data_IF_483458013757
#
_entry.id   IF_483458013757
#
_cell.length_a   1.000
_cell.length_b   1.000
_cell.length_c   1.000
_cell.angle_alpha   90.00
_cell.angle_beta   90.00
_cell.angle_gamma   90.00
#
_symmetry.space_group_name_H-M   'P 1'
#
loop_
_entity.id
_entity.type
_entity.pdbx_description
1 polymer ?
#
# COMPACT_ATOMS: atom_id res chain seq x y z
N UNK A 1 -30.52 52.87 30.97
CA UNK A 1 -31.10 52.74 29.73
C UNK A 1 -29.61 51.74 28.77
N UNK A 2 -29.98 50.11 29.09
CA UNK A 2 -30.25 49.30 28.24
C UNK A 2 -29.35 49.24 27.09
N UNK A 3 -28.23 48.13 26.82
CA UNK A 3 -27.73 47.76 26.31
C UNK A 3 -28.19 45.95 25.94
N UNK A 4 -28.92 45.90 24.54
CA UNK A 4 -29.58 45.02 23.76
C UNK A 4 -29.00 44.05 23.63
N UNK A 5 -28.84 42.38 23.90
CA UNK A 5 -28.07 41.56 23.78
C UNK A 5 -29.29 40.49 22.66
N UNK A 6 -28.78 40.51 21.23
CA UNK A 6 -29.73 39.49 20.66
C UNK A 6 -28.46 38.24 20.71
N UNK A 7 -29.03 37.16 21.53
CA UNK A 7 -28.34 35.63 21.24
C UNK A 7 -28.56 35.27 20.02
N UNK A 8 -28.13 34.70 19.27
CA UNK A 8 -27.45 34.15 17.93
C UNK A 8 -26.95 32.80 18.28
N UNK A 9 -28.03 31.31 18.78
CA UNK A 9 -27.78 30.21 18.84
C UNK A 9 -26.92 30.08 17.91
N UNK A 10 -25.76 29.65 17.23
CA UNK A 10 -25.33 28.88 16.40
C UNK A 10 -25.96 26.99 16.71
N UNK A 11 -26.20 26.57 15.82
CA UNK A 11 -26.69 24.90 15.99
C UNK A 11 -25.15 24.37 16.29
N UNK A 12 -24.78 23.31 17.19
CA UNK A 12 -24.09 22.84 16.91
C UNK A 12 -23.77 21.63 16.06
N UNK A 13 -23.34 21.42 15.01
CA UNK A 13 -23.49 19.95 14.28
C UNK A 13 -22.76 18.77 15.34
N UNK A 14 -23.76 17.55 16.11
CA UNK A 14 -23.03 16.59 16.64
C UNK A 14 -22.32 16.18 15.89
N UNK A 15 -20.91 15.69 16.29
CA UNK A 15 -19.88 14.36 15.51
C UNK A 15 -21.02 13.43 15.37
N UNK A 16 -20.95 12.59 14.53
CA UNK A 16 -21.35 11.52 14.22
C UNK A 16 -20.25 10.45 14.38
N UNK A 17 -20.40 9.86 16.00
CA UNK A 17 -19.79 8.41 16.68
C UNK A 17 -19.95 7.30 15.32
N UNK A 18 -18.54 7.05 15.09
CA UNK A 18 -18.26 5.58 14.46
C UNK A 18 -18.22 5.23 15.15
N UNK A 19 -19.23 3.84 15.82
CA UNK A 19 -19.31 2.58 16.35
C UNK A 19 -17.91 1.79 16.00
N UNK A 20 -16.79 2.16 17.19
CA UNK A 20 -15.07 1.01 16.70
C UNK A 20 -15.66 -0.05 16.94
N UNK A 21 -16.04 -1.46 16.51
CA UNK A 21 -16.11 -2.74 16.98
C UNK A 21 -14.59 -3.13 16.90
N UNK A 22 -13.88 -3.36 18.30
CA UNK A 22 -12.67 -4.30 18.33
C UNK A 22 -13.40 -5.70 18.26
N UNK A 23 -13.24 -6.69 17.29
CA UNK A 23 -13.48 -8.28 16.85
C UNK A 23 -11.86 -8.33 17.50
N UNK A 24 -12.15 -8.82 18.54
CA UNK A 24 -11.00 -10.60 18.88
C UNK A 24 -11.09 -11.42 17.62
N UNK A 25 -9.98 -11.79 16.73
CA UNK A 25 -9.76 -13.11 16.09
C UNK A 25 -8.73 -14.23 16.64
N UNK A 26 -9.81 -14.75 16.98
CA UNK A 26 -9.24 -16.43 18.01
C UNK A 26 -9.10 -17.79 16.64
N UNK A 27 -7.62 -17.40 15.84
CA UNK A 27 -7.45 -18.74 15.07
C UNK A 27 -6.67 -19.60 15.95
N UNK A 28 -6.89 -20.83 16.06
CA UNK A 28 -6.30 -22.07 16.45
C UNK A 28 -5.66 -22.58 15.70
N UNK A 29 -4.26 -22.31 15.59
CA UNK A 29 -2.82 -23.25 16.02
C UNK A 29 -1.67 -22.95 15.50
N UNK A 30 -0.75 -22.57 16.38
CA UNK A 30 0.32 -21.60 16.55
C UNK A 30 0.20 -20.38 17.03
N UNK A 31 0.58 -19.83 18.39
CA UNK A 31 0.31 -18.72 19.32
C UNK A 31 0.32 -17.52 18.21
N UNK A 32 -0.97 -17.01 18.32
CA UNK A 32 -1.19 -15.77 17.57
C UNK A 32 -1.92 -15.39 18.90
N UNK A 33 -1.06 -13.99 19.37
CA UNK A 33 -1.64 -12.90 20.13
C UNK A 33 -2.34 -12.21 19.98
N UNK A 34 -3.69 -12.29 20.41
CA UNK A 34 -4.97 -11.98 19.90
C UNK A 34 -4.96 -9.68 20.09
N UNK A 35 -5.19 -9.48 18.68
CA UNK A 35 -4.39 -8.66 18.21
C UNK A 35 -5.86 -8.01 17.73
N UNK A 36 -6.38 -6.52 17.82
CA UNK A 36 -7.38 -5.53 17.45
C UNK A 36 -7.26 -6.06 16.49
N UNK A 37 -8.32 -5.48 16.09
CA UNK A 37 -8.61 -4.88 14.54
C UNK A 37 -9.47 -4.18 14.48
N UNK A 38 -9.05 -3.08 13.79
CA UNK A 38 -10.10 -1.60 12.93
C UNK A 38 -10.27 -1.72 12.21
N UNK A 39 -11.73 -2.11 12.36
CA UNK A 39 -12.62 -1.77 11.08
C UNK A 39 -14.09 -1.36 10.88
N UNK A 40 -14.64 -0.67 9.78
CA UNK A 40 -15.65 -0.64 9.72
C UNK A 40 -17.08 -1.57 9.84
N UNK A 41 -18.01 -1.86 10.14
CA UNK A 41 -18.99 -3.51 9.32
C UNK A 41 -19.24 -3.24 7.92
N UNK A 42 -19.33 -1.95 7.20
CA UNK A 42 -19.29 -2.07 6.04
C UNK A 42 -18.18 -2.31 5.40
N UNK A 43 -16.70 -1.59 6.10
CA UNK A 43 -15.55 -2.21 5.12
C UNK A 43 -15.33 -3.91 5.37
N UNK A 44 -15.61 -4.15 6.39
CA UNK A 44 -16.18 -6.00 6.77
C UNK A 44 -16.65 -6.51 5.67
N UNK A 45 -18.22 -5.87 5.64
CA UNK A 45 -19.15 -6.45 4.38
C UNK A 45 -18.30 -6.69 3.00
N UNK A 46 -17.38 -5.47 2.49
CA UNK A 46 -16.76 -5.34 1.26
C UNK A 46 -16.07 -6.56 1.53
N UNK A 47 -14.95 -6.67 2.32
CA UNK A 47 -13.88 -7.79 2.61
C UNK A 47 -14.72 -8.91 1.85
N UNK A 48 -15.65 -9.31 3.01
CA UNK A 48 -16.19 -10.80 2.59
C UNK A 48 -16.60 -10.40 1.25
N UNK A 49 -17.80 -10.01 0.42
CA UNK A 49 -18.47 -9.56 -0.43
C UNK A 49 -17.15 -9.90 -2.05
N UNK A 50 -16.43 -9.13 -1.72
CA UNK A 50 -15.08 -9.33 -2.74
C UNK A 50 -14.81 -10.66 -2.88
N UNK A 51 -14.40 -10.96 -1.22
CA UNK A 51 -13.69 -12.29 -1.39
C UNK A 51 -14.65 -13.69 -1.76
N UNK A 52 -16.12 -13.22 -1.84
CA UNK A 52 -16.95 -14.53 -2.36
C UNK A 52 -17.09 -14.52 -3.79
N UNK A 53 -17.18 -12.89 -4.07
CA UNK A 53 -18.12 -13.08 -5.45
C UNK A 53 -16.82 -12.29 -6.69
N UNK A 54 -15.47 -12.20 -6.14
CA UNK A 54 -14.25 -11.67 -7.16
C UNK A 54 -13.38 -12.48 -7.09
N UNK A 55 -13.05 -13.09 -5.09
CA UNK A 55 -11.81 -13.60 -5.32
C UNK A 55 -12.00 -15.19 -5.58
N UNK A 56 -12.91 -15.90 -5.32
CA UNK A 56 -12.88 -17.05 -5.28
C UNK A 56 -13.72 -17.72 -6.88
N UNK A 57 -14.21 -17.10 -7.31
CA UNK A 57 -14.55 -17.32 -8.46
C UNK A 57 -13.24 -16.80 -9.74
N UNK A 58 -12.69 -16.32 -9.18
CA UNK A 58 -11.74 -16.21 -10.51
C UNK A 58 -10.49 -16.42 -10.12
N UNK A 59 -10.45 -17.68 -8.73
CA UNK A 59 -9.02 -17.89 -8.42
C UNK A 59 -8.26 -18.88 -9.50
N UNK A 60 -8.76 -19.19 -10.12
CA UNK A 60 -8.26 -19.76 -11.58
C UNK A 60 -7.38 -19.20 -13.07
N UNK A 61 -7.47 -17.54 -12.51
CA UNK A 61 -6.41 -16.54 -13.16
C UNK A 61 -5.21 -16.82 -12.43
N UNK A 62 -3.92 -16.54 -13.48
CA UNK A 62 -2.61 -16.51 -13.18
C UNK A 62 -2.52 -15.34 -11.95
N UNK A 63 -1.48 -15.59 -11.05
CA UNK A 63 -1.58 -14.83 -9.76
C UNK A 63 -1.38 -12.73 -10.31
N UNK A 64 -0.86 -12.58 -11.31
CA UNK A 64 -0.72 -10.90 -11.84
C UNK A 64 -2.20 -10.93 -12.54
N UNK A 65 -2.86 -11.67 -13.33
CA UNK A 65 -3.94 -11.16 -13.75
C UNK A 65 -5.06 -11.09 -12.18
N UNK A 66 -5.09 -12.00 -11.32
CA UNK A 66 -6.02 -11.87 -10.28
C UNK A 66 -5.44 -10.38 -9.56
N UNK A 67 -4.58 -10.11 -9.34
CA UNK A 67 -4.05 -9.09 -8.93
C UNK A 67 -4.45 -7.69 -9.60
N UNK A 68 -4.31 -7.75 -11.07
CA UNK A 68 -5.09 -6.55 -11.90
C UNK A 68 -6.84 -6.70 -11.95
N UNK A 69 -7.56 -7.92 -11.40
CA UNK A 69 -8.65 -7.90 -10.93
C UNK A 69 -9.18 -7.65 -9.76
N UNK A 70 -8.37 -7.39 -8.64
CA UNK A 70 -8.44 -7.35 -7.67
C UNK A 70 -8.38 -5.91 -7.18
N UNK A 71 -7.19 -5.60 -8.15
CA UNK A 71 -6.98 -3.80 -7.92
C UNK A 71 -8.12 -2.73 -8.78
N UNK A 72 -9.30 -3.48 -9.89
CA UNK A 72 -9.78 -2.71 -10.22
C UNK A 72 -10.65 -2.19 -9.28
N UNK A 73 -11.16 -3.38 -8.64
CA UNK A 73 -12.34 -3.09 -7.40
C UNK A 73 -12.09 -1.86 -6.66
N UNK A 74 -11.08 -1.41 -6.84
CA UNK A 74 -10.59 0.03 -5.88
C UNK A 74 -11.25 1.19 -6.65
N UNK A 75 -10.80 1.49 -8.12
CA UNK A 75 -10.75 2.48 -8.59
C UNK A 75 -11.97 3.33 -8.39
N UNK A 76 -11.35 4.32 -8.64
CA UNK A 76 -12.57 5.90 -7.59
C UNK A 76 -12.37 5.80 -6.46
N UNK A 77 -11.65 5.12 -5.79
CA UNK A 77 -11.64 4.87 -4.54
C UNK A 77 -10.66 6.50 -3.78
N UNK A 78 -11.31 7.05 -2.94
CA UNK A 78 -10.45 8.46 -2.71
C UNK A 78 -8.90 8.29 -2.26
N UNK A 79 -8.06 9.39 -2.72
CA UNK A 79 -6.81 9.48 -1.75
C UNK A 79 -6.92 9.88 -0.38
N UNK A 80 -6.14 8.85 0.30
CA UNK A 80 -6.63 9.56 1.74
C UNK A 80 -4.80 9.12 2.03
N UNK A 81 -4.26 9.97 2.89
CA UNK A 81 -2.76 9.97 4.05
C UNK A 81 -3.00 9.78 4.99
N UNK A 82 -2.52 8.87 5.54
CA UNK A 82 -2.30 8.91 7.48
C UNK A 82 -3.79 8.12 7.84
N UNK A 83 -3.59 6.78 6.93
CA UNK A 83 -4.71 5.94 6.83
C UNK A 83 -4.82 5.15 7.92
N UNK A 84 -3.25 4.90 8.52
CA UNK A 84 -2.79 3.92 9.60
C UNK A 84 -2.80 4.31 10.97
N UNK A 85 -2.51 3.89 11.54
CA UNK A 85 -1.48 4.21 12.98
C UNK A 85 -0.52 4.99 13.01
N UNK A 86 -0.22 6.20 13.59
CA UNK A 86 1.41 6.89 12.98
C UNK A 86 1.93 7.32 14.56
N UNK A 87 1.75 6.58 15.81
CA UNK A 87 2.39 6.77 16.98
C UNK A 87 2.22 5.49 17.65
N UNK A 88 3.43 5.48 18.63
CA UNK A 88 3.40 4.14 19.54
C UNK A 88 2.56 4.29 20.82
N UNK A 89 1.79 5.21 20.79
CA UNK A 89 1.47 5.24 21.84
C UNK A 89 -0.09 4.96 22.09
N UNK A 90 -0.69 4.46 20.87
CA UNK A 90 -1.93 4.14 20.90
C UNK A 90 -1.91 2.51 20.94
N UNK A 91 -3.39 1.66 21.48
CA UNK A 91 -3.33 0.14 21.50
C UNK A 91 -2.78 0.16 19.58
N UNK A 92 -1.86 -0.84 19.38
CA UNK A 92 -1.79 -1.17 17.81
C UNK A 92 -3.15 -1.97 17.33
N UNK A 93 -3.56 -1.97 16.48
CA UNK A 93 -4.45 -2.65 15.73
C UNK A 93 -4.02 -2.78 14.40
N UNK A 94 -4.88 -3.46 13.70
CA UNK A 94 -4.34 -3.92 12.49
C UNK A 94 -5.81 -3.09 11.41
N UNK A 95 -5.66 -2.03 11.25
CA UNK A 95 -6.08 -0.95 10.87
C UNK A 95 -7.12 -1.35 9.14
N UNK A 96 -8.24 -1.73 8.51
CA UNK A 96 -8.63 -1.69 7.68
C UNK A 96 -9.63 -0.58 7.37
N UNK A 97 -9.17 -0.03 6.19
CA UNK A 97 -10.19 0.89 5.82
C UNK A 97 -10.47 1.23 4.36
N UNK A 98 -11.53 0.72 3.58
CA UNK A 98 -11.72 0.54 2.31
C UNK A 98 -12.30 2.21 1.47
N UNK A 99 -12.32 3.19 2.51
CA UNK A 99 -13.11 4.63 1.83
C UNK A 99 -12.10 5.22 1.43
N UNK A 100 -11.07 5.35 1.95
CA UNK A 100 -9.90 6.12 1.59
C UNK A 100 -8.33 5.50 1.67
N UNK A 101 -7.33 5.65 0.48
CA UNK A 101 -6.64 4.46 0.48
C UNK A 101 -5.23 5.67 -0.03
N UNK A 102 -4.04 5.46 0.70
CA UNK A 102 -2.24 5.84 0.13
C UNK A 102 -2.10 5.03 -1.38
N UNK A 103 -0.83 5.03 -1.50
CA UNK A 103 -0.37 4.21 -2.67
C UNK A 103 -0.05 2.62 -1.98
N UNK A 104 0.78 2.78 -0.48
CA UNK A 104 0.96 1.39 -0.09
C UNK A 104 -0.21 1.05 0.25
N UNK A 105 -0.85 1.77 1.03
CA UNK A 105 -2.52 0.97 1.99
C UNK A 105 -3.40 0.52 0.35
N UNK A 106 -3.63 0.96 -0.39
CA UNK A 106 -3.86 0.53 -1.66
C UNK A 106 -3.29 -1.00 -2.24
N UNK A 107 -1.86 -1.45 -2.32
CA UNK A 107 -1.17 -2.39 -2.37
C UNK A 107 -1.21 -3.24 -1.39
N UNK A 108 -1.27 -2.81 -0.38
CA UNK A 108 -1.36 -3.68 0.87
C UNK A 108 -2.89 -4.53 0.69
N UNK A 109 -4.25 -3.92 0.03
CA UNK A 109 -5.29 -4.30 0.40
C UNK A 109 -5.55 -5.44 -1.26
N UNK A 110 -4.93 -5.21 -2.15
CA UNK A 110 -4.95 -5.82 -3.36
C UNK A 110 -4.71 -6.79 -3.21
N UNK A 111 -2.97 -7.36 -2.68
CA UNK A 111 -2.23 -8.23 -2.23
C UNK A 111 -2.66 -9.31 -1.06
N UNK A 112 -3.43 -8.45 -0.31
CA UNK A 112 -4.05 -9.35 0.48
C UNK A 112 -5.49 -10.32 0.56
N UNK A 113 -5.72 -9.07 -0.24
CA UNK A 113 -7.40 -10.10 -0.93
C UNK A 113 -7.29 -10.61 -2.21
N UNK A 114 -6.23 -10.79 -2.93
CA UNK A 114 -5.75 -11.55 -4.17
C UNK A 114 -5.46 -13.20 -3.27
N UNK A 115 -4.96 -13.11 -2.25
CA UNK A 115 -4.69 -14.20 -1.43
C UNK A 115 -5.53 -14.91 -0.43
N UNK A 116 -6.49 -14.04 -0.03
CA UNK A 116 -7.51 -14.51 0.21
C UNK A 116 -8.65 -15.72 0.01
N UNK A 117 -8.63 -16.55 1.12
CA UNK A 117 -10.04 -17.57 0.95
C UNK A 117 -11.20 -16.88 1.47
N UNK A 118 -10.79 -16.56 2.78
CA UNK A 118 -11.89 -15.99 3.87
C UNK A 118 -11.83 -14.69 4.25
N UNK A 119 -12.67 -14.37 5.08
CA UNK A 119 -12.23 -12.69 5.82
C UNK A 119 -10.69 -12.89 6.36
N UNK A 120 -10.81 -14.15 7.58
CA UNK A 120 -9.39 -14.30 8.58
C UNK A 120 -8.43 -15.09 7.78
N UNK A 121 -8.07 -14.90 6.72
CA UNK A 121 -6.77 -15.10 5.84
C UNK A 121 -6.94 -14.02 5.43
N UNK A 122 -7.49 -12.74 5.15
CA UNK A 122 -7.53 -11.81 4.44
C UNK A 122 -6.47 -10.82 5.71
N UNK A 123 -6.98 -10.89 6.99
CA UNK A 123 -6.54 -9.89 7.87
C UNK A 123 -5.13 -10.95 8.40
N UNK A 124 -4.65 -12.25 8.05
CA UNK A 124 -3.55 -13.10 8.41
C UNK A 124 -2.76 -12.44 7.12
N UNK A 125 -3.16 -12.08 6.07
CA UNK A 125 -2.01 -11.99 4.72
C UNK A 125 -1.94 -10.36 4.60
N UNK A 126 -2.56 -9.56 5.16
CA UNK A 126 -2.65 -7.87 5.49
C UNK A 126 -1.64 -7.82 6.70
N UNK A 127 -1.73 -8.34 7.66
CA UNK A 127 -0.86 -8.81 8.59
C UNK A 127 0.64 -8.78 8.08
N UNK A 128 0.73 -10.05 7.73
CA UNK A 128 1.84 -10.47 7.04
C UNK A 128 2.97 -9.46 6.21
N UNK A 129 2.16 -9.11 4.99
CA UNK A 129 2.40 -7.66 3.70
C UNK A 129 2.53 -6.45 4.89
N UNK A 130 2.13 -6.19 5.39
CA UNK A 130 2.10 -4.80 6.53
C UNK A 130 3.48 -4.83 7.49
N UNK A 131 3.76 -6.02 8.33
CA UNK A 131 4.59 -6.15 9.72
C UNK A 131 5.52 -7.53 9.33
N UNK A 132 6.91 -6.85 10.00
CA UNK A 132 7.85 -8.05 9.90
C UNK A 132 7.41 -8.80 11.02
N UNK A 133 7.73 -10.34 11.06
CA UNK A 133 7.52 -11.32 12.32
C UNK A 133 5.97 -11.39 12.62
N UNK A 134 5.46 -10.80 11.86
CA UNK A 134 3.88 -11.04 12.29
C UNK A 134 3.18 -9.86 13.43
N UNK A 135 4.26 -9.12 13.43
CA UNK A 135 3.59 -8.54 15.17
C UNK A 135 3.59 -6.75 14.45
N UNK A 136 2.10 -6.94 15.16
CA UNK A 136 1.74 -5.16 15.06
C UNK A 136 2.34 -4.41 15.97
N UNK A 137 3.08 -3.91 15.60
CA UNK A 137 3.72 -2.88 16.44
C UNK A 137 4.15 -1.80 14.51
N UNK A 138 4.46 -0.70 15.79
CA UNK A 138 4.83 0.69 14.30
C UNK A 138 5.87 0.17 13.91
N UNK A 139 6.91 -0.02 14.52
CA UNK A 139 8.32 -0.51 14.56
C UNK A 139 8.46 -1.63 13.53
N UNK A 140 7.77 -2.41 13.40
CA UNK A 140 7.33 -3.69 13.15
C UNK A 140 7.13 -3.81 11.48
N UNK A 141 6.43 -2.57 11.48
CA UNK A 141 5.77 -1.59 10.16
C UNK A 141 6.74 -1.81 9.00
N UNK A 142 6.46 -2.89 7.76
CA UNK A 142 7.27 -2.39 6.67
C UNK A 142 7.28 -1.27 5.78
N UNK A 143 7.67 0.08 6.32
CA UNK A 143 7.62 1.01 6.08
C UNK A 143 8.31 1.67 4.79
N UNK A 144 9.38 1.02 3.81
CA UNK A 144 10.01 1.50 3.26
C UNK A 144 9.59 0.57 1.69
N UNK A 145 9.21 0.38 0.58
CA UNK A 145 9.02 -0.74 -0.53
C UNK A 145 9.87 -1.47 0.00
N UNK A 146 11.06 -1.32 -0.16
CA UNK A 146 12.13 -2.56 -0.02
C UNK A 146 11.72 -3.59 1.01
N UNK A 147 11.25 -2.91 1.70
CA UNK A 147 10.75 -4.14 2.83
C UNK A 147 10.07 -5.29 2.75
N UNK A 148 9.41 -5.50 1.65
CA UNK A 148 8.76 -6.31 1.10
C UNK A 148 9.41 -7.06 0.68
N UNK A 149 11.09 -7.21 -0.07
CA UNK A 149 11.24 -8.30 -0.83
C UNK A 149 13.08 -8.37 0.54
N UNK A 150 12.92 -7.44 1.24
CA UNK A 150 14.54 -7.11 2.48
C UNK A 150 13.84 -8.39 3.65
N UNK A 151 12.85 -8.17 3.73
CA UNK A 151 12.43 -8.24 5.27
C UNK A 151 11.50 -9.74 5.47
N UNK A 152 11.42 -10.31 6.18
CA UNK A 152 10.52 -11.38 6.66
C UNK A 152 9.20 -11.13 7.34
N UNK A 153 7.81 -11.60 6.80
CA UNK A 153 7.87 -12.22 6.07
C UNK A 153 8.19 -11.91 4.07
N UNK A 154 8.50 -12.58 3.33
CA UNK A 154 8.71 -12.22 1.98
C UNK A 154 7.54 -11.75 1.17
N UNK A 155 7.14 -10.97 0.35
CA UNK A 155 5.72 -10.63 0.22
C UNK A 155 6.07 -10.59 -1.46
N UNK A 156 7.11 -9.82 -1.70
CA UNK A 156 7.54 -10.20 -3.67
C UNK A 156 9.04 -10.22 -3.81
N UNK A 157 9.54 -10.57 -4.67
CA UNK A 157 10.48 -10.17 -5.17
C UNK A 157 11.41 -9.36 -5.61
N UNK A 158 12.28 -8.80 -5.79
CA UNK A 158 12.64 -7.64 -6.91
C UNK A 158 13.23 -8.23 -8.18
N UNK A 159 12.76 -7.71 -9.08
CA UNK A 159 12.63 -8.02 -10.64
C UNK A 159 13.80 -7.60 -10.81
N UNK A 160 14.18 -5.72 -10.80
CA UNK A 160 14.11 -4.79 -11.07
C UNK A 160 16.05 -5.31 -12.07
N UNK A 161 16.69 -5.69 -11.19
CA UNK A 161 18.02 -6.25 -12.36
C UNK A 161 17.81 -6.83 -13.33
N UNK A 162 16.61 -8.18 -13.40
CA UNK A 162 16.94 -9.00 -14.37
C UNK A 162 15.84 -8.34 -15.08
N UNK A 163 15.29 -7.13 -15.50
CA UNK A 163 14.54 -6.82 -16.39
C UNK A 163 15.24 -5.79 -17.19
N UNK A 164 16.48 -5.33 -17.02
CA UNK A 164 17.38 -4.32 -17.59
C UNK A 164 19.14 -4.53 -17.47
N UNK A 165 19.71 -4.56 -18.34
CA UNK A 165 21.26 -4.73 -17.67
C UNK A 165 21.58 -3.32 -17.60
N UNK A 166 20.81 -2.09 -18.41
CA UNK A 166 20.92 -0.66 -17.40
C UNK A 166 20.96 -0.28 -15.83
N UNK A 167 19.71 -1.60 -14.93
CA UNK A 167 20.12 -1.33 -14.08
C UNK A 167 20.78 -1.09 -13.13
N UNK A 168 20.87 0.04 -12.28
CA UNK A 168 21.88 0.86 -11.25
C UNK A 168 21.13 0.30 -9.57
N UNK A 169 22.57 -0.29 -8.93
CA UNK A 169 22.22 -0.37 -7.70
C UNK A 169 23.27 0.42 -7.02
N UNK A 170 22.07 0.97 -5.89
CA UNK A 170 23.36 2.08 -5.00
C UNK A 170 22.89 2.06 -3.32
N UNK A 171 23.91 1.65 -2.84
CA UNK A 171 24.05 2.16 -1.20
C UNK A 171 22.67 3.38 -1.02
N UNK A 172 21.56 2.86 0.26
CA UNK A 172 21.00 4.17 0.46
C UNK A 172 21.01 3.56 2.38
N UNK A 173 20.80 4.41 2.95
CA UNK A 173 20.72 4.95 4.65
C UNK A 173 19.14 5.40 4.90
N UNK A 174 18.06 4.02 4.85
CA UNK A 174 16.86 4.69 4.83
C UNK A 174 16.26 5.18 6.29
N UNK A 175 15.02 5.67 5.95
CA UNK A 175 14.93 6.51 7.35
C UNK A 175 15.73 7.77 7.40
N UNK A 176 16.76 8.28 7.09
CA UNK A 176 17.98 9.09 7.14
C UNK A 176 17.39 10.34 6.38
N UNK A 177 17.46 11.50 7.47
CA UNK A 177 17.31 13.17 6.77
C UNK A 177 18.53 13.40 6.17
N UNK A 178 18.26 14.25 4.71
CA UNK A 178 19.54 15.15 4.47
C UNK A 178 20.08 16.30 5.82
N UNK A 179 18.97 16.91 6.54
CA UNK A 179 19.82 17.71 7.46
C UNK A 179 19.96 16.99 8.76
N UNK A 180 19.91 16.02 9.00
CA UNK A 180 20.46 14.94 9.89
C UNK A 180 19.19 14.46 10.98
N UNK A 181 19.40 13.06 11.43
CA UNK A 181 18.01 12.68 12.12
C UNK A 181 17.24 12.03 11.19
N UNK A 182 16.24 11.41 11.74
CA UNK A 182 15.44 10.47 11.06
C UNK A 182 13.78 10.68 10.46
N UNK A 183 13.26 10.24 9.92
CA UNK A 183 12.02 10.78 8.92
C UNK A 183 11.15 10.08 10.24
N UNK A 184 11.36 8.85 10.58
CA UNK A 184 10.82 8.45 11.45
C UNK A 184 11.14 7.69 12.94
N UNK A 185 11.01 8.66 13.57
CA UNK A 185 12.14 8.55 14.71
C UNK A 185 11.75 7.33 15.45
N UNK A 186 13.08 7.00 16.48
CA UNK A 186 13.21 5.88 16.78
C UNK A 186 13.35 4.26 15.98
N UNK A 187 12.87 4.42 14.51
CA UNK A 187 12.81 3.34 13.88
C UNK A 187 14.48 3.01 13.50
N UNK A 188 15.46 3.78 13.71
CA UNK A 188 16.88 3.91 13.11
C UNK A 188 17.01 3.83 11.96
N UNK A 189 18.30 4.40 11.35
CA UNK A 189 19.07 4.19 9.76
C UNK A 189 19.18 2.96 9.51
N UNK A 190 18.61 2.71 8.09
CA UNK A 190 19.12 1.12 7.58
C UNK A 190 19.32 1.28 6.12
N UNK A 191 20.53 0.94 6.21
CA UNK A 191 21.36 0.38 4.86
C UNK A 191 20.64 -0.77 3.77
N UNK A 192 20.53 -0.20 2.73
CA UNK A 192 19.93 -0.89 2.06
C UNK A 192 20.56 -0.51 0.78
N UNK A 193 20.55 -1.97 -0.41
CA UNK A 193 21.00 -1.58 -1.15
C UNK A 193 19.62 -1.34 -2.45
N UNK A 194 19.45 -0.79 -2.67
CA UNK A 194 18.53 -0.49 -3.83
C UNK A 194 18.69 -0.15 -5.28
N UNK A 195 18.03 -1.22 -5.92
CA UNK A 195 18.26 -1.26 -7.98
C UNK A 195 17.01 -0.67 -8.10
N UNK A 196 17.72 0.57 -9.17
CA UNK A 196 16.04 1.11 -10.12
C UNK A 196 16.44 0.92 -11.96
N UNK A 197 15.85 0.96 -12.47
CA UNK A 197 15.91 1.33 -13.78
C UNK A 197 15.64 2.78 -14.21
N UNK A 198 16.67 3.66 -14.10
CA UNK A 198 16.27 4.95 -14.62
C UNK A 198 15.60 4.93 -16.02
N UNK A 199 14.25 5.99 -15.58
CA UNK A 199 13.22 6.08 -16.58
C UNK A 199 13.96 6.69 -18.17
N UNK A 200 14.90 7.24 -18.43
CA UNK A 200 15.70 7.09 -19.75
C UNK A 200 16.18 5.69 -20.07
N UNK A 201 15.86 4.40 -19.42
CA UNK A 201 16.88 3.06 -19.65
C UNK A 201 15.43 2.08 -19.44
N UNK A 202 13.86 2.60 -19.70
CA UNK A 202 13.26 2.23 -20.05
C UNK A 202 13.16 1.72 -21.23
N UNK A 203 13.83 0.67 -21.85
CA UNK A 203 13.57 0.12 -23.44
C UNK A 203 12.22 -0.30 -23.67
N UNK A 204 11.76 -0.78 -24.99
CA UNK A 204 10.91 -1.62 -25.19
C UNK A 204 10.87 -3.39 -24.45
N UNK A 205 12.26 -3.61 -24.49
CA UNK A 205 12.47 -4.79 -24.14
C UNK A 205 12.24 -4.48 -22.66
N UNK A 206 11.92 -3.84 -21.64
CA UNK A 206 11.51 -3.84 -20.16
C UNK A 206 9.99 -3.80 -20.53
N UNK A 207 9.81 -3.17 -21.02
CA UNK A 207 7.97 -3.09 -20.88
C UNK A 207 7.71 -4.40 -21.54
N UNK A 208 8.30 -5.16 -22.28
CA UNK A 208 7.60 -6.50 -22.88
C UNK A 208 8.07 -7.49 -21.43
N UNK A 209 8.76 -7.44 -20.83
CA UNK A 209 8.62 -8.10 -19.38
C UNK A 209 7.91 -7.92 -18.56
N UNK A 210 7.37 -6.78 -18.16
CA UNK A 210 6.86 -5.90 -17.39
C UNK A 210 5.20 -7.14 -17.79
N UNK A 211 4.37 -7.37 -16.52
CA UNK A 211 3.46 -7.93 -16.20
C UNK A 211 2.60 -8.06 -15.38
N UNK A 212 1.43 -8.35 -16.01
CA UNK A 212 0.23 -8.05 -15.00
C UNK A 212 0.09 -8.47 -13.59
N UNK A 213 -0.09 -7.06 -12.82
CA UNK A 213 0.51 -7.39 -11.29
C UNK A 213 1.71 -7.28 -10.61
N UNK A 214 2.33 -6.64 -11.74
CA UNK A 214 3.95 -6.00 -11.19
C UNK A 214 3.96 -5.12 -10.18
N UNK A 215 4.39 -4.68 -9.09
CA UNK A 215 4.22 -3.91 -8.20
C UNK A 215 5.55 -2.71 -9.00
N UNK A 216 5.12 -1.59 -9.02
CA UNK A 216 5.97 -0.73 -9.34
C UNK A 216 5.61 0.61 -8.42
N UNK A 217 7.49 0.57 -7.95
CA UNK A 217 7.70 2.10 -6.94
C UNK A 217 8.46 3.16 -8.05
N UNK A 218 8.05 3.97 -7.64
CA UNK A 218 8.99 5.38 -8.06
C UNK A 218 10.07 5.85 -7.89
N UNK A 219 11.61 5.25 -8.30
CA UNK A 219 12.36 5.44 -7.16
C UNK A 219 12.60 7.10 -6.75
N UNK A 220 14.11 7.13 -5.57
CA UNK A 220 13.93 8.48 -4.91
C UNK A 220 15.29 8.92 -4.83
N UNK A 221 15.70 10.06 -5.31
CA UNK A 221 17.18 10.08 -4.90
C UNK A 221 17.50 10.41 -3.99
N UNK A 222 16.48 10.79 -2.98
CA UNK A 222 16.64 10.66 -1.22
C UNK A 222 17.60 9.66 -1.36
N UNK A 223 18.38 10.18 0.09
CA UNK A 223 19.38 9.05 0.64
C UNK A 223 18.34 8.04 1.88
N UNK A 224 17.29 8.38 2.46
CA UNK A 224 16.77 7.99 2.89
C UNK A 224 15.47 6.98 2.89
N UNK A 225 15.30 7.29 1.65
CA UNK A 225 13.83 6.52 0.78
C UNK A 225 14.63 5.91 -0.24
N UNK A 226 13.62 4.82 -0.44
CA UNK A 226 13.98 4.02 -1.60
C UNK A 226 13.01 4.48 -3.03
N UNK A 227 11.87 4.58 -2.32
CA UNK A 227 10.89 5.06 -3.54
C UNK A 227 9.90 6.45 -3.05
N UNK A 228 8.93 6.90 -3.88
CA UNK A 228 8.18 7.75 -3.55
C UNK A 228 6.89 7.96 -3.63
N UNK A 229 6.44 6.71 -4.63
CA UNK A 229 4.99 6.57 -5.09
C UNK A 229 5.73 5.07 -5.48
N UNK A 230 3.74 4.41 -5.33
CA UNK A 230 3.84 3.14 -5.49
C UNK A 230 2.74 2.73 -6.55
N UNK A 231 2.40 1.54 -7.45
CA UNK A 231 1.38 1.08 -8.00
C UNK A 231 1.89 0.19 -8.63
N UNK A 232 0.64 -0.47 -9.84
CA UNK A 232 0.27 -1.66 -10.13
C UNK A 232 0.91 -1.76 -11.77
N UNK A 233 1.10 -2.47 -12.48
CA UNK A 233 1.07 -2.26 -14.06
C UNK A 233 -0.15 -3.05 -14.32
N UNK A 234 -0.65 -2.75 -14.86
CA UNK A 234 -2.43 -3.55 -15.86
C UNK A 234 -1.86 -2.76 -17.60
N UNK A 235 -1.92 -4.51 -18.26
CA UNK A 235 -1.41 -4.82 -19.83
C UNK A 235 -3.10 -4.84 -19.78
N UNK A 236 -3.78 -4.14 -20.59
CA UNK A 236 -4.81 -4.66 -21.48
C UNK A 236 -4.83 -3.65 -22.74
N UNK A 237 -5.85 -3.97 -23.46
CA UNK A 237 -5.80 -3.53 -24.95
C UNK A 237 -4.79 -2.87 -25.44
N UNK A 238 -3.74 -4.00 -25.76
CA UNK A 238 -2.51 -3.46 -26.15
C UNK A 238 -1.71 -2.09 -25.21
N UNK A 239 -2.43 -1.31 -24.16
CA UNK A 239 -1.81 -0.49 -23.48
C UNK A 239 -0.97 -0.91 -22.16
N UNK A 240 0.10 -0.58 -21.35
CA UNK A 240 0.59 -0.24 -19.86
C UNK A 240 0.15 0.93 -19.67
N UNK A 241 -0.73 0.20 -18.42
CA UNK A 241 -0.83 1.90 -17.29
C UNK A 241 -0.81 1.17 -16.08
N UNK A 242 -0.60 2.40 -15.05
CA UNK A 242 -0.02 2.72 -14.09
C UNK A 242 -1.19 2.69 -12.92
N UNK A 243 -1.31 1.72 -12.70
CA UNK A 243 -2.94 1.72 -11.60
C UNK A 243 -2.10 2.21 -10.31
N UNK A 244 -2.81 3.42 -9.94
CA UNK A 244 -1.98 4.10 -8.57
C UNK A 244 -3.30 4.85 -7.68
N UNK A 245 -3.46 4.76 -5.88
CA UNK A 245 -3.73 6.01 -5.64
C UNK A 245 -3.22 6.96 -5.38
N UNK A 246 -3.48 7.91 -6.37
CA UNK A 246 -3.17 8.88 -6.88
C UNK A 246 -3.40 10.77 -5.64
N UNK A 247 -2.15 11.10 -4.89
CA UNK A 247 -2.71 11.99 -3.83
C UNK A 247 -2.75 13.20 -5.22
N UNK A 248 -2.54 13.74 -5.98
CA UNK A 248 -2.44 15.23 -7.08
C UNK A 248 -3.92 15.26 -7.54
N UNK A 249 -4.26 16.63 -6.95
CA UNK A 249 -5.61 17.32 -6.87
C UNK A 249 -6.68 16.79 -8.03
N UNK A 250 -5.99 17.07 -9.32
CA UNK A 250 -6.68 16.11 -10.19
C UNK A 250 -7.23 15.21 -10.52
N UNK A 251 -6.78 14.09 -9.71
CA UNK A 251 -7.54 12.82 -9.55
C UNK A 251 -7.77 12.66 -8.00
N UNK A 252 -6.91 12.63 -6.81
CA UNK A 252 -7.16 12.62 -5.76
C UNK A 252 -8.18 10.54 -5.39
N UNK A 253 -7.47 10.15 -5.99
CA UNK A 253 -8.75 8.58 -6.01
C UNK A 253 -7.39 7.55 -6.73
N UNK A 254 -7.72 6.14 -6.57
CA UNK A 254 -7.57 5.39 -7.83
C UNK A 254 -7.61 5.48 -8.67
N UNK A 255 -7.05 5.35 -9.98
CA UNK A 255 -6.79 6.10 -11.34
C UNK A 255 -5.61 5.03 -12.13
N UNK A 256 -6.18 5.00 -13.64
CA UNK A 256 -5.32 4.66 -14.23
C UNK A 256 -4.52 5.68 -15.24
N UNK A 257 -3.20 5.57 -15.51
CA UNK A 257 -2.21 6.40 -16.01
C UNK A 257 -1.78 5.68 -16.92
N UNK A 258 -0.85 6.30 -18.24
CA UNK A 258 -0.46 5.76 -19.04
C UNK A 258 0.85 5.57 -18.83
N UNK A 259 1.17 4.20 -18.66
CA UNK A 259 2.63 4.53 -17.74
C UNK A 259 3.59 4.46 -18.10
N UNK A 260 3.65 5.06 -19.31
CA UNK A 260 5.36 6.00 -19.86
C UNK A 260 5.13 7.38 -20.30
N UNK A 261 4.04 7.65 -19.80
CA UNK A 261 3.72 9.00 -19.89
C UNK A 261 3.66 9.71 -18.05
N UNK A 262 3.70 8.78 -17.57
CA UNK A 262 3.70 8.82 -16.23
C UNK A 262 5.26 8.86 -15.51
N UNK A 263 5.51 7.71 -15.86
CA UNK A 263 7.07 6.97 -15.29
C UNK A 263 8.53 7.97 -16.05
N UNK A 264 8.31 8.61 -17.51
CA UNK A 264 9.17 9.27 -18.41
C UNK A 264 9.82 10.66 -17.77
N UNK A 265 9.04 11.12 -16.62
CA UNK A 265 8.97 12.47 -15.76
C UNK A 265 10.08 12.16 -14.84
N UNK A 266 10.05 10.55 -14.00
CA UNK A 266 10.57 10.38 -12.65
C UNK A 266 12.31 10.20 -12.79
N UNK A 267 12.68 10.11 -11.77
CA UNK A 267 14.07 9.80 -11.50
C UNK A 267 14.14 8.10 -12.37
N UNK A 268 13.28 6.88 -12.44
CA UNK A 268 13.40 5.54 -12.32
C UNK A 268 12.30 4.81 -11.50
N UNK A 269 12.53 3.24 -12.43
CA UNK A 269 11.79 2.72 -11.14
C UNK A 269 12.22 1.31 -10.53
N UNK A 270 11.38 0.90 -9.44
CA UNK A 270 11.73 -0.11 -8.59
C UNK A 270 10.28 -1.24 -9.42
N UNK A 271 10.89 -2.58 -9.12
CA UNK A 271 9.72 -3.50 -9.74
C UNK A 271 9.59 -5.00 -8.98
N UNK A 272 8.96 -4.83 -8.23
CA UNK A 272 8.43 -6.30 -7.50
C UNK A 272 7.52 -7.44 -8.61
N UNK A 273 8.00 -8.61 -7.81
CA UNK A 273 6.10 -9.20 -8.25
C UNK A 273 5.91 -10.20 -7.42
N UNK A 274 4.72 -10.73 -6.91
CA UNK A 274 4.64 -11.33 -6.51
C UNK A 274 4.24 -12.51 -6.95
N UNK A 275 5.42 -14.03 -5.95
CA UNK A 275 5.05 -14.93 -6.64
C UNK A 275 3.99 -15.79 -5.68
#
# INVERSE_FOLDING_TARGET
MSHNNKDKKSMLKRPFSALLIILLAACSTHHSDEYAISISERTLEKVNAIIESEIKPNAYLASGDLLVHTSRLFMDTPYQANTLVHHSDLPYALVVNFDGMDCFTYLDYVVALSQASDTPSFFSSLMNIRYKKSHIHFYDRKHFFSDWYALSPQIAIDITEKMSPDAITIPKQLNQKVEGGEYIQGLGVIPRMITYIPSDKITQSVLDNLQNGDLVGVYSPKIGLDVTHTGIIVKENNQILYRNASSLSKYNKVVDLPFMDYIRSKPGIVVLRVE
#
